data_IF_507058263730
#
_entry.id   IF_507058263730
#
_cell.length_a   1.000
_cell.length_b   1.000
_cell.length_c   1.000
_cell.angle_alpha   90.00
_cell.angle_beta   90.00
_cell.angle_gamma   90.00
#
_symmetry.space_group_name_H-M   'P 1'
#
loop_
_entity.id
_entity.type
_entity.pdbx_description
1 polymer ?
#
# COMPACT_ATOMS: atom_id res chain seq x y z
N UNK A 1 -41.72 23.38 49.90
CA UNK A 1 -40.46 22.97 49.01
C UNK A 1 -40.75 22.52 47.64
N UNK A 2 -41.32 23.26 47.15
CA UNK A 2 -41.56 23.22 45.68
C UNK A 2 -40.46 23.28 44.28
N UNK A 3 -39.89 22.43 43.90
CA UNK A 3 -38.96 23.04 42.69
C UNK A 3 -39.47 23.28 41.62
N UNK A 4 -39.46 24.72 41.18
CA UNK A 4 -39.66 24.76 40.07
C UNK A 4 -38.30 24.58 38.53
N UNK A 5 -38.80 23.78 37.49
CA UNK A 5 -38.08 24.04 36.50
C UNK A 5 -37.75 25.07 35.36
N UNK A 6 -36.70 25.93 35.79
CA UNK A 6 -36.72 26.57 34.38
C UNK A 6 -36.43 25.87 33.03
N UNK A 7 -36.88 26.21 31.90
CA UNK A 7 -36.79 25.82 30.16
C UNK A 7 -35.54 26.20 29.97
N UNK A 8 -34.33 25.95 29.18
CA UNK A 8 -33.68 26.74 28.62
C UNK A 8 -34.21 26.51 27.40
N UNK A 9 -34.00 27.34 26.77
CA UNK A 9 -34.16 27.26 25.21
C UNK A 9 -33.11 26.51 24.26
N UNK A 10 -33.42 26.12 23.23
CA UNK A 10 -31.91 25.92 22.66
C UNK A 10 -31.10 26.74 21.79
N UNK A 11 -30.07 27.30 21.87
CA UNK A 11 -28.89 28.17 21.66
C UNK A 11 -28.72 27.25 20.03
N UNK A 12 -29.35 28.11 18.90
CA UNK A 12 -29.25 27.42 18.06
C UNK A 12 -27.65 27.56 17.45
N UNK A 13 -26.26 26.87 16.87
CA UNK A 13 -25.25 26.96 17.05
C UNK A 13 -24.67 28.04 15.56
N UNK A 14 -24.22 28.78 15.43
CA UNK A 14 -24.32 29.56 14.12
C UNK A 14 -23.91 28.41 13.18
N UNK A 15 -24.33 28.36 11.88
CA UNK A 15 -24.33 27.62 11.27
C UNK A 15 -22.86 27.10 10.33
N UNK A 16 -21.89 26.50 10.55
CA UNK A 16 -20.70 25.90 9.97
C UNK A 16 -21.29 26.18 8.64
N UNK A 17 -20.81 26.57 7.65
CA UNK A 17 -20.24 26.80 5.84
C UNK A 17 -19.58 25.35 6.22
N UNK A 18 -19.58 24.35 5.64
CA UNK A 18 -18.85 23.31 5.21
C UNK A 18 -18.07 23.91 3.86
N UNK A 19 -16.45 24.19 4.44
CA UNK A 19 -16.22 24.69 3.15
C UNK A 19 -15.69 23.02 2.27
N UNK A 20 -16.40 23.13 1.56
CA UNK A 20 -16.16 21.53 1.02
C UNK A 20 -14.91 21.06 1.09
N UNK A 21 -14.04 20.60 1.41
CA UNK A 21 -12.46 20.16 0.85
C UNK A 21 -12.65 19.71 -0.81
N UNK A 22 -11.11 21.14 -1.23
CA UNK A 22 -11.51 20.80 -2.71
C UNK A 22 -10.08 19.91 -3.25
N UNK A 23 -10.35 19.10 -4.16
CA UNK A 23 -9.66 18.32 -4.32
C UNK A 23 -8.83 19.12 -5.45
N UNK A 24 -7.22 18.71 -5.29
CA UNK A 24 -6.38 18.95 -6.13
C UNK A 24 -6.28 18.27 -7.50
N UNK A 25 -6.17 18.86 -8.57
CA UNK A 25 -6.18 18.37 -10.18
C UNK A 25 -4.99 17.06 -9.88
N UNK A 26 -5.26 16.15 -10.81
CA UNK A 26 -4.31 15.12 -10.41
C UNK A 26 -3.69 15.20 -11.66
N UNK A 27 -2.18 14.52 -12.23
CA UNK A 27 -1.69 14.60 -13.42
C UNK A 27 -2.46 13.91 -14.63
N UNK A 28 -2.52 14.11 -16.23
CA UNK A 28 -2.48 13.92 -17.08
C UNK A 28 -2.45 12.35 -16.99
N UNK A 29 -1.45 11.85 -16.50
CA UNK A 29 -1.43 9.89 -15.95
C UNK A 29 -2.46 9.66 -15.50
N UNK A 30 -3.32 10.20 -14.43
CA UNK A 30 -4.60 9.74 -14.02
C UNK A 30 -5.89 9.25 -14.78
N UNK A 31 -5.98 10.01 -15.67
CA UNK A 31 -6.91 10.25 -16.35
C UNK A 31 -7.04 8.64 -16.85
N UNK A 32 -8.13 8.15 -17.38
CA UNK A 32 -8.79 7.09 -18.11
C UNK A 32 -8.64 7.14 -19.59
N UNK A 33 -7.78 5.94 -20.47
CA UNK A 33 -7.20 6.18 -21.34
C UNK A 33 -7.81 5.12 -22.39
N UNK A 34 -9.13 4.26 -21.48
CA UNK A 34 -9.81 3.15 -22.45
C UNK A 34 -10.61 3.87 -23.56
N UNK A 35 -11.01 2.62 -24.43
CA UNK A 35 -12.09 3.23 -24.81
C UNK A 35 -13.46 3.48 -24.96
N UNK A 36 -13.99 5.04 -25.39
CA UNK A 36 -15.24 5.73 -24.68
C UNK A 36 -15.18 6.28 -23.29
N UNK A 37 -16.39 6.00 -22.75
CA UNK A 37 -16.36 6.14 -21.18
C UNK A 37 -16.36 4.95 -20.67
N UNK A 38 -15.59 5.90 -19.04
CA UNK A 38 -15.17 4.93 -18.35
C UNK A 38 -16.50 3.92 -17.82
N UNK A 39 -15.88 2.59 -17.53
CA UNK A 39 -16.92 1.56 -17.02
C UNK A 39 -17.45 1.88 -16.11
N UNK A 40 -18.89 1.54 -15.49
CA UNK A 40 -19.70 1.95 -14.37
C UNK A 40 -19.09 1.08 -13.11
N UNK A 41 -18.57 1.55 -12.42
CA UNK A 41 -18.01 1.08 -11.39
C UNK A 41 -17.12 2.49 -10.81
N UNK A 42 -17.93 1.88 -9.30
CA UNK A 42 -17.89 3.27 -7.93
C UNK A 42 -17.42 2.71 -6.91
N UNK A 43 -16.13 1.66 -6.77
CA UNK A 43 -16.20 1.12 -5.29
C UNK A 43 -15.04 2.24 -5.15
N UNK A 44 -13.97 2.58 -6.00
CA UNK A 44 -13.09 3.33 -5.50
C UNK A 44 -12.71 4.68 -6.18
N UNK A 45 -14.45 4.99 -6.27
CA UNK A 45 -14.17 6.29 -6.48
C UNK A 45 -13.87 8.16 -6.14
N UNK A 46 -13.67 7.65 -4.94
CA UNK A 46 -13.37 8.93 -3.72
C UNK A 46 -11.99 8.06 -3.10
N UNK A 47 -11.23 6.73 -3.46
CA UNK A 47 -9.77 6.57 -3.21
C UNK A 47 -9.09 6.94 -4.23
N UNK A 48 -8.02 7.34 -3.60
CA UNK A 48 -6.48 7.67 -3.99
C UNK A 48 -5.61 6.32 -4.18
N UNK A 49 -5.45 5.80 -5.63
CA UNK A 49 -4.25 4.75 -5.31
C UNK A 49 -2.98 5.86 -5.65
N UNK A 50 -2.32 5.19 -4.78
CA UNK A 50 -0.73 5.59 -5.34
C UNK A 50 0.23 4.83 -5.11
N UNK A 51 0.80 5.08 -6.54
CA UNK A 51 1.34 4.18 -6.95
C UNK A 51 2.82 4.54 -7.22
N UNK A 52 4.11 4.23 -6.62
CA UNK A 52 5.21 4.12 -6.70
C UNK A 52 6.61 3.76 -7.24
N UNK A 53 7.00 3.70 -7.42
CA UNK A 53 7.84 3.31 -8.14
C UNK A 53 9.73 4.10 -8.24
N UNK A 54 10.54 2.74 -8.27
CA UNK A 54 12.05 3.05 -8.23
C UNK A 54 13.05 2.98 -9.05
N UNK A 55 12.58 2.31 -10.54
CA UNK A 55 13.53 1.96 -10.96
C UNK A 55 13.11 2.32 -12.72
N UNK A 56 14.30 2.34 -13.51
CA UNK A 56 13.71 2.19 -15.16
C UNK A 56 12.96 1.48 -15.45
N UNK A 57 13.34 0.27 -15.35
CA UNK A 57 12.03 -0.99 -15.21
C UNK A 57 10.51 -0.92 -15.40
N UNK A 58 9.82 0.06 -14.55
CA UNK A 58 8.97 0.61 -14.75
C UNK A 58 7.83 1.42 -15.55
N UNK A 59 8.56 2.60 -16.29
CA UNK A 59 8.29 3.46 -17.21
C UNK A 59 7.86 2.41 -17.91
N UNK A 60 8.26 2.07 -18.75
CA UNK A 60 7.90 1.00 -20.24
C UNK A 60 6.70 0.33 -19.85
N UNK A 61 6.52 0.09 -19.02
CA UNK A 61 5.25 -0.52 -18.93
C UNK A 61 4.00 0.75 -17.81
N UNK A 62 4.60 1.88 -17.77
CA UNK A 62 3.16 2.55 -17.06
C UNK A 62 1.92 2.62 -17.81
N UNK A 63 1.67 2.72 -19.36
CA UNK A 63 0.31 2.51 -19.73
C UNK A 63 -0.07 1.34 -20.24
N UNK A 64 0.69 0.24 -19.67
CA UNK A 64 -0.03 -1.06 -19.52
C UNK A 64 -0.69 -0.96 -18.18
N UNK A 65 -0.54 -0.73 -16.94
CA UNK A 65 -0.68 -0.36 -15.62
C UNK A 65 -1.58 0.50 -15.51
N UNK A 66 -1.86 1.55 -16.42
CA UNK A 66 -2.94 2.25 -16.73
C UNK A 66 -4.17 2.11 -16.80
N UNK A 67 -3.96 1.30 -18.33
CA UNK A 67 -4.86 0.63 -19.52
C UNK A 67 -5.60 -0.31 -18.37
N UNK A 68 -4.86 -0.83 -17.38
CA UNK A 68 -5.55 -1.95 -16.46
C UNK A 68 -6.39 -1.31 -15.53
N UNK A 69 -5.68 -0.59 -14.59
CA UNK A 69 -5.98 -0.30 -13.53
C UNK A 69 -6.96 1.02 -12.91
N UNK A 70 -7.13 2.10 -14.40
CA UNK A 70 -7.94 3.20 -15.07
C UNK A 70 -9.38 2.91 -14.66
N UNK A 71 -9.98 1.85 -15.05
CA UNK A 71 -11.16 1.63 -15.04
C UNK A 71 -12.13 1.32 -13.73
N UNK A 72 -11.13 1.20 -12.79
CA UNK A 72 -11.27 0.74 -11.33
C UNK A 72 -10.87 1.61 -10.11
N UNK A 73 -9.82 2.64 -10.76
CA UNK A 73 -9.63 3.98 -10.11
C UNK A 73 -9.35 4.76 -10.70
N UNK A 74 -10.76 5.81 -11.01
CA UNK A 74 -10.44 7.48 -11.47
C UNK A 74 -9.32 7.97 -10.95
N UNK A 75 -8.79 7.71 -9.72
CA UNK A 75 -7.97 8.44 -9.17
C UNK A 75 -6.90 7.83 -9.01
N UNK A 76 -6.00 7.94 -9.81
CA UNK A 76 -4.63 7.36 -9.89
C UNK A 76 -2.79 8.57 -9.96
N UNK A 77 -1.99 7.91 -8.86
CA UNK A 77 -0.87 9.00 -8.77
C UNK A 77 0.34 8.23 -8.96
N UNK A 78 0.91 8.32 -10.10
CA UNK A 78 2.25 7.97 -10.10
C UNK A 78 2.92 8.92 -9.17
N UNK A 79 3.71 8.39 -8.68
CA UNK A 79 5.33 9.47 -7.73
C UNK A 79 6.76 8.51 -7.93
N UNK A 80 7.79 9.46 -8.28
CA UNK A 80 8.85 9.06 -7.87
C UNK A 80 9.93 10.06 -7.54
N UNK A 81 10.97 9.42 -7.47
CA UNK A 81 11.92 10.48 -6.59
C UNK A 81 12.67 11.95 -7.28
N UNK A 82 13.34 12.74 -7.33
CA UNK A 82 13.68 13.84 -8.21
C UNK A 82 14.79 13.29 -8.71
N UNK A 83 15.60 12.91 -7.81
CA UNK A 83 16.96 12.35 -8.13
C UNK A 83 17.34 11.09 -9.34
N UNK A 84 17.00 10.98 -10.78
CA UNK A 84 17.48 10.43 -11.49
C UNK A 84 18.38 10.61 -12.57
N UNK A 85 19.71 9.52 -12.47
CA UNK A 85 20.31 9.61 -13.81
C UNK A 85 19.68 9.08 -14.96
N UNK A 86 19.02 9.77 -15.84
CA UNK A 86 18.51 9.34 -17.42
C UNK A 86 19.16 8.78 -17.85
N UNK A 87 19.52 6.73 -18.11
CA UNK A 87 19.50 6.27 -18.48
C UNK A 87 18.47 5.97 -19.58
N UNK A 88 17.20 5.49 -19.01
CA UNK A 88 15.86 4.95 -19.36
C UNK A 88 14.90 5.32 -19.96
N UNK A 89 14.58 6.67 -19.55
CA UNK A 89 13.52 7.68 -19.63
C UNK A 89 13.85 8.33 -21.38
N UNK A 90 13.55 7.47 -22.26
CA UNK A 90 13.84 8.09 -23.71
C UNK A 90 12.58 8.35 -24.32
N UNK A 91 11.68 8.28 -23.78
CA UNK A 91 10.18 8.71 -24.30
C UNK A 91 9.09 9.41 -23.56
N UNK A 92 8.94 8.95 -22.16
CA UNK A 92 6.99 9.15 -21.63
C UNK A 92 7.59 9.48 -20.33
N UNK A 93 8.68 10.44 -19.65
CA UNK A 93 8.59 10.12 -18.58
C UNK A 93 7.77 11.79 -17.59
N UNK A 94 7.06 12.66 -18.38
CA UNK A 94 6.43 13.67 -17.95
C UNK A 94 5.42 13.46 -17.10
N UNK A 95 4.36 12.73 -16.44
CA UNK A 95 3.36 13.01 -16.04
C UNK A 95 3.50 12.55 -14.38
N UNK A 96 4.57 12.27 -13.74
CA UNK A 96 5.11 11.96 -12.94
C UNK A 96 5.07 12.69 -11.82
N UNK A 97 4.12 12.30 -10.55
CA UNK A 97 4.30 13.48 -9.43
C UNK A 97 6.12 13.39 -8.98
N UNK A 98 7.28 14.02 -9.22
CA UNK A 98 8.50 14.11 -8.63
C UNK A 98 8.68 14.55 -7.08
N UNK A 99 8.95 13.48 -6.26
CA UNK A 99 9.07 13.27 -4.95
C UNK A 99 10.46 14.50 -4.83
N UNK A 100 10.53 15.55 -4.14
CA UNK A 100 11.27 16.06 -3.82
C UNK A 100 12.54 15.52 -3.35
N UNK A 101 12.45 14.61 -2.48
CA UNK A 101 13.64 13.86 -1.70
C UNK A 101 14.34 13.33 -2.24
N UNK A 102 15.62 13.94 -1.51
CA UNK A 102 17.04 13.22 -2.64
C UNK A 102 17.17 11.80 -1.56
N UNK A 103 17.51 10.67 -2.19
CA UNK A 103 17.91 9.58 -1.70
C UNK A 103 18.83 9.61 -1.79
N UNK A 104 20.18 10.25 -0.68
CA UNK A 104 21.85 9.33 -1.38
C UNK A 104 21.38 8.30 -1.32
N UNK A 105 21.80 7.66 -2.45
CA UNK A 105 22.03 6.17 -3.26
C UNK A 105 23.34 5.51 -2.85
N UNK A 106 23.68 4.97 -1.59
CA UNK A 106 24.88 4.50 -1.15
C UNK A 106 25.54 3.67 -2.60
N UNK A 107 25.58 3.91 -3.34
CA UNK A 107 26.30 3.34 -4.36
C UNK A 107 27.62 2.31 -4.44
N UNK A 108 28.24 2.35 -2.99
CA UNK A 108 29.30 1.72 -2.91
C UNK A 108 29.15 0.40 -2.43
N UNK A 109 28.09 -0.32 -2.22
CA UNK A 109 27.99 -1.80 -2.23
C UNK A 109 27.56 -2.99 -3.81
N UNK A 110 27.83 -2.39 -4.41
CA UNK A 110 26.93 -2.81 -5.94
C UNK A 110 25.91 -3.89 -5.68
N UNK A 111 24.92 -3.41 -4.91
CA UNK A 111 23.56 -3.75 -4.58
C UNK A 111 22.53 -1.81 -4.82
N UNK A 112 21.65 -2.14 -5.41
CA UNK A 112 21.21 -1.10 -5.65
C UNK A 112 19.82 -0.58 -4.55
N UNK A 113 20.36 -0.22 -3.18
CA UNK A 113 20.00 0.20 -2.22
C UNK A 113 19.16 1.48 -2.22
N UNK A 114 17.74 0.70 -3.05
CA UNK A 114 17.06 2.24 -2.96
C UNK A 114 16.61 2.41 -1.42
N UNK A 115 17.42 3.24 -0.23
CA UNK A 115 17.37 2.61 1.23
C UNK A 115 15.69 3.14 1.24
N UNK A 116 14.77 2.44 1.63
CA UNK A 116 13.37 1.83 1.72
C UNK A 116 12.92 3.32 2.25
N UNK A 117 13.55 4.32 3.07
CA UNK A 117 13.10 5.74 3.45
C UNK A 117 12.00 6.26 2.10
N UNK A 118 12.93 6.29 1.14
CA UNK A 118 12.26 6.88 -0.18
C UNK A 118 10.72 6.42 -0.17
N UNK A 119 10.18 5.07 -0.05
CA UNK A 119 8.95 5.20 -1.20
C UNK A 119 7.90 5.22 0.20
N UNK A 120 8.14 5.54 1.15
CA UNK A 120 7.18 5.84 2.02
C UNK A 120 7.38 7.51 2.52
N UNK A 121 8.61 7.71 1.84
CA UNK A 121 8.19 9.86 2.08
C UNK A 121 7.61 10.24 0.67
N UNK A 122 7.44 8.97 -0.55
CA UNK A 122 6.15 9.29 -1.51
C UNK A 122 5.01 9.19 -0.82
N UNK A 123 4.60 7.92 -0.02
CA UNK A 123 3.07 8.27 0.51
C UNK A 123 2.95 8.92 1.46
N UNK A 124 3.74 9.24 2.01
CA UNK A 124 3.70 11.01 2.97
C UNK A 124 3.14 11.95 1.74
N UNK A 125 4.11 12.32 1.00
CA UNK A 125 3.97 13.60 -0.53
C UNK A 125 2.18 13.00 -0.63
N UNK A 126 2.38 12.40 -1.34
CA UNK A 126 0.76 11.64 -1.85
C UNK A 126 -0.24 12.14 -1.01
N UNK A 127 -0.34 11.40 0.57
CA UNK A 127 -1.37 11.68 1.43
C UNK A 127 -1.30 13.40 1.87
N UNK A 128 -0.47 14.08 2.26
CA UNK A 128 -0.02 14.94 2.50
C UNK A 128 -0.84 16.07 1.27
N UNK A 129 -0.56 16.31 0.01
CA UNK A 129 0.16 17.26 -0.98
C UNK A 129 -1.55 16.87 -1.72
N UNK A 130 -2.68 15.84 -1.67
CA UNK A 130 -3.84 15.57 -2.17
C UNK A 130 -4.75 15.08 -1.18
N UNK A 131 -5.35 16.04 -0.16
CA UNK A 131 -6.28 15.60 0.63
C UNK A 131 -7.58 15.57 -0.04
N UNK A 132 -8.71 15.38 0.86
CA UNK A 132 -9.65 15.23 0.44
C UNK A 132 -10.82 13.34 -0.18
N UNK A 133 -9.48 12.85 0.18
CA UNK A 133 -10.10 11.44 0.07
C UNK A 133 -10.44 10.63 0.67
N UNK A 134 -11.90 10.17 0.52
CA UNK A 134 -12.19 8.63 1.30
C UNK A 134 -11.23 7.42 2.10
N UNK A 135 -10.69 7.28 1.85
CA UNK A 135 -8.97 6.94 1.84
C UNK A 135 -7.89 6.78 0.91
N UNK A 136 -6.44 6.07 1.11
CA UNK A 136 -5.32 6.52 0.12
C UNK A 136 -5.34 4.71 -0.02
N UNK A 137 -5.15 3.99 -1.03
CA UNK A 137 -4.55 2.73 -1.07
C UNK A 137 -3.22 3.44 -2.09
N UNK A 138 -2.08 2.11 -1.27
CA UNK A 138 -0.63 2.69 -1.53
C UNK A 138 -0.52 1.12 -2.16
N UNK A 139 0.97 1.15 -3.77
CA UNK A 139 1.18 0.17 -4.06
C UNK A 139 2.59 0.34 -4.61
N UNK A 140 3.27 -0.71 -4.75
CA UNK A 140 4.29 -0.53 -5.70
C UNK A 140 4.06 -0.72 -7.10
N UNK A 141 4.74 -0.62 -7.93
CA UNK A 141 4.41 -0.28 -9.40
C UNK A 141 4.06 -2.01 -9.96
N UNK A 142 5.44 -2.80 -9.27
CA UNK A 142 5.46 -4.52 -9.15
C UNK A 142 4.35 -5.19 -8.14
N UNK A 143 3.47 -4.59 -7.96
CA UNK A 143 2.27 -4.71 -6.98
C UNK A 143 1.27 -5.43 -8.26
N UNK A 144 0.70 -6.61 -8.45
CA UNK A 144 -0.34 -7.05 -9.03
C UNK A 144 -1.53 -6.54 -7.67
N UNK A 145 -2.62 -5.59 -8.34
CA UNK A 145 -3.60 -5.55 -7.13
C UNK A 145 -4.97 -6.14 -7.69
N UNK A 146 -5.58 -7.24 -6.86
CA UNK A 146 -6.73 -8.06 -7.31
C UNK A 146 -7.97 -7.19 -7.19
N UNK A 147 -8.71 -6.69 -8.11
CA UNK A 147 -9.57 -5.65 -7.34
C UNK A 147 -11.05 -6.35 -7.43
N UNK A 148 -11.37 -7.48 -7.72
CA UNK A 148 -12.63 -8.21 -7.31
C UNK A 148 -11.91 -8.44 -5.67
N UNK A 149 -11.10 -8.45 -5.26
CA UNK A 149 -10.99 -9.08 -3.90
C UNK A 149 -11.09 -7.73 -2.78
N UNK A 150 -10.04 -6.36 -3.21
CA UNK A 150 -10.63 -5.44 -2.47
C UNK A 150 -11.77 -4.72 -2.66
N UNK A 151 -12.93 -5.05 -3.50
CA UNK A 151 -13.98 -4.47 -3.36
C UNK A 151 -14.72 -5.10 -2.36
N UNK A 152 -14.18 -5.89 -1.61
CA UNK A 152 -14.65 -6.86 -0.12
C UNK A 152 -14.41 -6.34 1.15
N UNK A 153 -13.67 -5.61 0.74
CA UNK A 153 -12.57 -4.83 2.00
C UNK A 153 -13.25 -3.41 2.36
N UNK A 154 -13.57 -3.57 4.02
CA UNK A 154 -14.36 -2.43 4.57
C UNK A 154 -13.44 -1.38 4.45
N UNK A 155 -13.89 0.05 3.50
CA UNK A 155 -13.16 1.03 3.53
C UNK A 155 -12.87 2.16 3.98
N UNK A 156 -13.68 1.73 6.16
CA UNK A 156 -13.22 2.17 7.16
C UNK A 156 -12.29 2.21 8.25
N UNK A 157 -11.91 0.51 7.58
CA UNK A 157 -10.97 0.43 8.17
C UNK A 157 -9.15 0.55 7.66
N UNK A 158 -8.15 0.11 8.74
CA UNK A 158 -7.05 0.20 7.84
C UNK A 158 -6.59 -1.29 7.26
N UNK A 159 -6.24 -1.25 5.77
CA UNK A 159 -5.87 -2.87 5.07
C UNK A 159 -4.38 -2.55 5.50
N UNK A 160 -3.68 -4.05 5.87
CA UNK A 160 -2.45 -4.57 6.46
C UNK A 160 -2.19 -5.48 6.21
N UNK A 161 -1.44 -6.78 6.19
CA UNK A 161 -0.90 -7.72 6.26
C UNK A 161 0.07 -7.63 8.11
N UNK A 162 -0.98 -7.08 8.61
CA UNK A 162 -0.40 -7.14 10.34
C UNK A 162 -0.54 -8.22 10.43
N UNK A 163 0.62 -8.75 11.19
CA UNK A 163 0.94 -9.99 11.88
C UNK A 163 0.24 -9.76 13.35
N UNK A 164 -0.14 -8.46 14.01
CA UNK A 164 -1.07 -8.22 15.30
C UNK A 164 -2.36 -8.26 15.20
N UNK A 165 -2.92 -7.64 14.41
CA UNK A 165 -4.54 -7.25 14.50
C UNK A 165 -4.83 -7.77 13.29
N UNK A 166 -5.91 -8.72 13.23
CA UNK A 166 -6.46 -9.28 11.73
C UNK A 166 -7.72 -9.45 11.68
N UNK A 167 -8.65 -8.92 11.13
CA UNK A 167 -9.74 -9.21 10.78
C UNK A 167 -9.67 -9.53 9.39
N UNK A 168 -9.51 -10.70 9.03
CA UNK A 168 -10.05 -12.05 7.71
C UNK A 168 -11.17 -11.55 6.92
N UNK A 169 -10.94 -11.10 5.64
CA UNK A 169 -12.07 -10.87 4.90
C UNK A 169 -11.91 -12.22 4.07
N UNK A 170 -13.09 -13.61 4.14
CA UNK A 170 -13.50 -14.05 3.78
C UNK A 170 -13.27 -13.99 2.20
N UNK A 171 -12.52 -15.16 1.86
CA UNK A 171 -12.22 -15.24 -0.15
C UNK A 171 -13.39 -16.43 -0.49
N UNK A 172 -14.91 -15.43 -1.27
CA UNK A 172 -15.68 -16.75 -1.53
C UNK A 172 -14.92 -17.94 -2.84
N UNK A 173 -13.64 -17.81 -3.37
CA UNK A 173 -13.01 -18.54 -4.62
C UNK A 173 -12.72 -19.74 -3.69
N UNK A 174 -12.10 -19.58 -2.47
CA UNK A 174 -11.69 -20.40 -1.12
C UNK A 174 -12.43 -21.43 -0.04
N UNK A 175 -12.58 -22.90 -0.17
CA UNK A 175 -13.07 -23.68 0.43
C UNK A 175 -13.01 -22.82 2.11
N UNK A 176 -14.34 -23.06 2.57
CA UNK A 176 -14.51 -22.39 4.13
C UNK A 176 -12.92 -22.72 5.25
N UNK A 177 -12.41 -23.56 5.12
CA UNK A 177 -11.76 -24.40 5.99
C UNK A 177 -10.19 -24.22 4.80
N UNK A 178 -10.27 -23.94 4.41
CA UNK A 178 -8.39 -23.18 3.64
C UNK A 178 -7.30 -23.11 4.58
N UNK A 179 -6.24 -24.26 4.45
CA UNK A 179 -5.05 -23.70 4.79
C UNK A 179 -4.08 -23.12 4.37
N UNK A 180 -4.57 -22.72 3.18
CA UNK A 180 -3.35 -22.31 1.81
C UNK A 180 -3.47 -20.95 1.89
N UNK A 181 -4.09 -20.14 3.06
CA UNK A 181 -4.10 -18.59 3.23
C UNK A 181 -4.19 -18.81 4.71
N UNK A 182 -2.97 -18.22 5.61
CA UNK A 182 -2.89 -18.64 7.00
C UNK A 182 -3.44 -17.79 7.30
N UNK A 183 -4.40 -17.01 8.64
CA UNK A 183 -4.53 -15.77 8.98
C UNK A 183 -2.87 -15.61 9.32
N UNK A 184 -1.92 -14.58 8.77
CA UNK A 184 -0.46 -13.97 9.52
C UNK A 184 -0.47 -14.48 11.09
N UNK A 185 0.24 -15.16 11.13
CA UNK A 185 0.30 -16.38 12.92
C UNK A 185 1.23 -14.80 13.21
N UNK A 186 0.43 -14.35 14.28
CA UNK A 186 1.57 -13.95 15.33
C UNK A 186 2.30 -15.11 16.18
N UNK A 187 3.89 -14.67 15.66
CA UNK A 187 4.68 -15.28 15.87
C UNK A 187 4.64 -15.52 16.89
N UNK A 188 4.47 -16.98 17.50
CA UNK A 188 4.70 -17.49 18.54
C UNK A 188 6.28 -17.14 18.89
N UNK A 189 7.43 -17.09 18.21
CA UNK A 189 8.69 -16.21 18.51
C UNK A 189 8.92 -14.98 18.69
N UNK A 190 9.85 -15.11 20.11
CA UNK A 190 9.94 -13.96 20.20
C UNK A 190 10.81 -12.69 19.17
N UNK A 191 10.70 -11.80 19.59
CA UNK A 191 11.79 -10.57 18.69
C UNK A 191 13.13 -10.97 19.00
N UNK A 192 13.60 -11.93 20.09
CA UNK A 192 15.13 -12.13 20.34
C UNK A 192 15.24 -13.51 19.56
N UNK A 193 14.25 -13.88 19.50
CA UNK A 193 14.43 -15.15 18.61
C UNK A 193 14.70 -14.80 17.03
N UNK A 194 13.65 -13.97 16.55
CA UNK A 194 14.08 -13.66 15.52
C UNK A 194 15.27 -12.85 15.26
N UNK A 195 15.91 -12.10 16.06
CA UNK A 195 16.96 -11.23 15.82
C UNK A 195 18.21 -12.50 15.98
N UNK A 196 18.22 -13.48 16.81
CA UNK A 196 19.14 -15.03 16.59
C UNK A 196 19.06 -15.56 15.65
N UNK A 197 17.33 -15.85 14.99
CA UNK A 197 17.27 -17.41 13.66
C UNK A 197 17.61 -16.18 12.34
N UNK A 198 17.56 -14.50 12.26
CA UNK A 198 17.92 -13.81 11.14
C UNK A 198 19.80 -13.70 10.91
N UNK A 199 20.19 -14.27 11.78
CA UNK A 199 21.89 -14.65 11.59
C UNK A 199 21.79 -15.68 10.76
N UNK A 200 20.95 -16.31 10.62
CA UNK A 200 20.86 -17.87 9.58
C UNK A 200 20.33 -17.33 8.37
N UNK A 201 19.87 -16.28 8.37
CA UNK A 201 19.73 -15.48 6.97
C UNK A 201 20.11 -14.57 6.63
N UNK A 202 21.46 -14.28 6.87
CA UNK A 202 22.82 -14.10 6.25
C UNK A 202 23.15 -12.84 7.67
N UNK A 203 24.18 -12.52 8.07
CA UNK A 203 24.42 -11.14 8.56
C UNK A 203 24.39 -9.99 7.89
N UNK A 204 23.32 -9.19 7.50
CA UNK A 204 22.57 -8.28 6.87
C UNK A 204 21.37 -7.91 6.15
N UNK A 205 20.15 -8.64 6.28
CA UNK A 205 18.87 -8.18 6.20
C UNK A 205 18.68 -6.75 6.70
N UNK A 206 18.12 -6.04 5.98
CA UNK A 206 17.93 -4.60 6.18
C UNK A 206 17.41 -3.58 7.21
N UNK A 207 16.15 -4.75 8.03
CA UNK A 207 15.90 -4.48 8.85
C UNK A 207 16.92 -4.44 10.54
N UNK A 208 17.79 -4.96 10.34
CA UNK A 208 19.39 -4.49 11.26
C UNK A 208 20.10 -3.88 10.86
N UNK A 209 19.98 -2.94 9.69
CA UNK A 209 20.97 -2.21 9.03
C UNK A 209 21.29 -1.09 9.81
N UNK A 210 22.43 -0.67 10.30
CA UNK A 210 23.05 0.32 11.48
C UNK A 210 22.73 1.79 10.41
N UNK A 211 22.32 1.97 9.61
CA UNK A 211 21.94 3.20 9.24
C UNK A 211 20.28 3.74 8.72
N UNK A 212 19.47 2.26 8.83
CA UNK A 212 18.22 2.33 8.19
C UNK A 212 17.09 1.32 9.47
N UNK A 213 18.19 0.82 9.91
CA UNK A 213 17.08 -0.11 10.59
C UNK A 213 16.49 -0.18 11.78
N UNK A 214 16.48 -0.93 12.80
CA UNK A 214 15.86 -1.07 13.84
C UNK A 214 16.11 0.00 14.80
N UNK A 215 17.32 0.45 15.26
CA UNK A 215 17.54 1.13 16.09
C UNK A 215 17.60 3.20 15.57
N UNK A 216 17.44 3.03 14.28
CA UNK A 216 17.20 4.68 13.85
C UNK A 216 15.31 4.44 14.09
N UNK A 217 14.71 3.58 13.66
CA UNK A 217 13.49 3.79 13.82
C UNK A 217 13.40 4.18 15.41
N UNK A 218 14.10 2.95 15.92
CA UNK A 218 13.66 3.19 17.52
C UNK A 218 13.52 5.12 17.60
N UNK A 219 14.47 5.65 17.41
CA UNK A 219 15.03 7.22 17.77
C UNK A 219 13.57 7.81 17.00
N UNK A 220 12.90 7.50 16.32
CA UNK A 220 11.59 8.06 15.89
C UNK A 220 10.17 7.56 16.94
N UNK A 221 10.27 6.48 17.11
CA UNK A 221 9.29 5.83 18.00
C UNK A 221 9.25 6.25 18.86
N UNK A 222 10.41 6.58 19.77
CA UNK A 222 10.69 7.30 21.22
C UNK A 222 10.04 8.81 21.10
N UNK A 223 10.06 9.47 20.30
CA UNK A 223 9.14 10.82 19.99
C UNK A 223 7.80 10.47 19.68
N UNK A 224 7.20 9.59 19.42
CA UNK A 224 5.61 9.33 18.98
C UNK A 224 5.23 9.65 20.63
N UNK A 225 3.71 10.74 20.71
CA UNK A 225 3.30 11.11 21.77
C UNK A 225 2.91 9.21 22.49
N UNK A 226 3.12 9.35 23.81
CA UNK A 226 2.75 8.40 24.45
C UNK A 226 1.50 7.52 24.91
N UNK A 227 0.54 8.17 24.39
CA UNK A 227 -0.94 7.95 24.24
C UNK A 227 -0.88 7.10 22.78
N UNK A 228 -0.33 7.69 22.06
CA UNK A 228 -0.10 6.11 20.53
C UNK A 228 0.50 5.10 21.22
N UNK A 229 2.04 4.99 21.77
CA UNK A 229 2.53 4.00 21.52
C UNK A 229 2.05 3.19 22.99
N UNK A 230 1.38 3.74 23.81
CA UNK A 230 0.42 3.03 24.79
C UNK A 230 -0.12 1.48 24.30
N UNK A 231 -1.15 1.94 22.98
CA UNK A 231 -1.50 0.76 22.32
C UNK A 231 -1.43 -0.10 22.00
N UNK A 232 0.31 0.28 21.23
CA UNK A 232 1.11 -0.61 20.79
C UNK A 232 1.58 -2.12 21.80
N UNK A 233 2.46 -1.12 22.90
CA UNK A 233 2.59 -1.95 24.01
C UNK A 233 1.35 -2.84 24.49
N UNK A 234 0.48 -2.95 24.29
CA UNK A 234 -0.82 -3.73 24.50
C UNK A 234 -0.68 -4.60 23.40
N UNK A 235 -0.47 -4.83 22.72
CA UNK A 235 -0.50 -6.03 21.74
C UNK A 235 0.70 -6.89 21.67
N UNK A 236 1.66 -6.41 22.25
CA UNK A 236 3.03 -7.45 22.47
C UNK A 236 3.60 -7.14 23.80
N UNK A 237 2.78 -7.00 24.73
CA UNK A 237 2.89 -6.99 26.11
C UNK A 237 4.28 -6.76 26.53
N UNK A 238 4.39 -4.93 26.00
CA UNK A 238 5.76 -4.39 26.49
C UNK A 238 6.01 -2.72 25.61
N UNK A 239 6.85 -2.20 26.61
CA UNK A 239 7.46 -0.62 25.96
C UNK A 239 8.36 -0.89 24.65
N UNK A 240 8.69 -0.10 23.75
CA UNK A 240 9.40 0.10 23.49
C UNK A 240 9.85 -1.48 22.02
N UNK A 241 9.22 -1.72 21.18
CA UNK A 241 8.60 -2.45 20.43
C UNK A 241 8.10 -1.90 19.56
N UNK A 242 8.92 -1.95 17.64
CA UNK A 242 8.61 -1.66 16.65
C UNK A 242 8.08 -2.79 15.36
N UNK A 243 6.63 -2.87 14.71
CA UNK A 243 6.47 -3.40 13.45
C UNK A 243 6.68 -3.74 12.36
N UNK A 244 7.80 -4.77 12.06
CA UNK A 244 8.29 -4.89 10.41
C UNK A 244 7.32 -5.81 9.69
N UNK A 245 7.33 -5.58 8.83
CA UNK A 245 6.17 -6.68 7.41
C UNK A 245 6.53 -5.48 6.39
N UNK A 246 5.95 -6.74 5.55
CA UNK A 246 5.71 -6.01 3.68
C UNK A 246 5.28 -4.59 3.88
N UNK A 247 5.49 -3.47 2.71
CA UNK A 247 4.85 -2.11 2.80
C UNK A 247 4.24 -2.24 1.54
N UNK A 248 4.03 -3.07 0.55
CA UNK A 248 3.81 -3.16 -0.62
C UNK A 248 2.03 -2.84 -0.74
N UNK A 249 1.34 -3.34 0.13
CA UNK A 249 0.11 -3.33 0.03
C UNK A 249 -1.16 -2.82 0.96
N UNK A 250 -1.40 -1.38 1.02
CA UNK A 250 -2.09 -0.99 2.31
C UNK A 250 -2.88 0.16 1.41
N UNK A 251 -4.16 0.07 2.86
CA UNK A 251 -5.29 1.03 2.57
C UNK A 251 -5.22 1.90 4.17
N UNK A 252 -5.18 3.28 3.98
CA UNK A 252 -5.49 3.99 5.01
C UNK A 252 -6.99 5.05 4.34
N UNK A 253 -8.01 4.51 5.73
CA UNK A 253 -8.65 5.33 5.65
C UNK A 253 -8.82 6.64 5.93
N UNK A 254 -9.11 7.82 5.53
CA UNK A 254 -9.31 9.16 5.10
C UNK A 254 -9.15 9.75 6.07
N UNK A 255 -9.75 9.95 7.25
CA UNK A 255 -10.40 10.23 8.54
C UNK A 255 -8.70 9.87 9.20
N UNK A 256 -7.98 9.38 9.26
CA UNK A 256 -7.26 8.72 9.64
C UNK A 256 -6.19 9.73 8.95
N UNK A 257 -5.77 10.37 8.05
CA UNK A 257 -4.61 11.21 7.64
C UNK A 257 -4.12 12.17 8.19
N UNK A 258 -4.96 12.71 9.35
CA UNK A 258 -3.69 13.88 10.26
C UNK A 258 -3.15 12.94 10.95
N UNK A 259 -3.55 11.70 11.69
CA UNK A 259 -2.39 10.88 12.33
C UNK A 259 -1.67 10.28 11.98
N UNK A 260 -1.88 9.93 10.67
CA UNK A 260 -0.63 9.27 9.88
C UNK A 260 0.32 10.05 9.69
N UNK A 261 -0.30 11.10 9.12
CA UNK A 261 0.82 12.61 8.92
C UNK A 261 1.72 12.42 9.99
N UNK A 262 1.28 13.06 11.09
CA UNK A 262 1.54 13.17 12.45
C UNK A 262 2.54 11.96 12.51
N UNK A 263 2.38 10.88 13.14
CA UNK A 263 3.36 9.93 13.23
C UNK A 263 4.43 9.61 11.84
N UNK A 264 3.82 9.37 10.82
CA UNK A 264 4.61 8.97 9.17
C UNK A 264 5.80 10.32 9.52
N UNK A 265 5.72 11.69 9.62
CA UNK A 265 6.39 12.92 9.59
C UNK A 265 7.80 12.30 10.64
N UNK A 266 7.23 12.25 11.83
CA UNK A 266 8.19 12.04 12.62
C UNK A 266 9.50 10.82 11.99
N UNK A 267 8.78 9.56 11.74
CA UNK A 267 10.20 8.70 10.92
C UNK A 267 10.26 9.17 9.77
N UNK A 268 10.12 9.93 9.48
CA UNK A 268 10.72 10.89 8.28
C UNK A 268 11.43 11.82 8.50
N UNK A 269 11.74 11.89 9.94
CA UNK A 269 13.26 12.47 10.34
C UNK A 269 13.98 11.61 10.16
N UNK A 270 14.03 10.65 10.24
CA UNK A 270 14.87 9.83 10.70
C UNK A 270 15.61 9.25 9.04
N UNK A 271 16.11 8.17 9.15
CA UNK A 271 16.64 7.59 7.92
C UNK A 271 15.83 5.71 8.24
N UNK A 272 14.91 5.90 8.74
CA UNK A 272 14.08 4.31 9.14
C UNK A 272 13.56 3.96 7.77
N UNK A 273 13.48 2.27 8.08
CA UNK A 273 13.27 1.96 6.53
C UNK A 273 12.08 1.87 6.19
N UNK A 274 11.10 2.03 5.82
CA UNK A 274 9.81 1.53 4.96
C UNK A 274 9.17 0.32 5.57
N UNK A 275 9.77 -1.08 5.67
CA UNK A 275 9.28 -2.00 6.26
C UNK A 275 9.03 -2.17 7.44
N UNK A 276 9.82 -0.94 8.66
CA UNK A 276 9.36 -0.47 9.59
C UNK A 276 8.32 0.30 9.89
N UNK A 277 9.10 1.17 9.16
CA UNK A 277 8.25 2.82 9.41
C UNK A 277 6.65 2.57 9.01
N UNK A 278 6.13 2.22 8.73
CA UNK A 278 4.79 2.32 7.31
C UNK A 278 4.20 1.23 8.61
N UNK A 279 4.63 -0.25 8.35
CA UNK A 279 3.62 -0.70 9.61
C UNK A 279 3.44 -0.34 11.01
N UNK A 280 4.85 0.28 11.29
CA UNK A 280 5.21 0.51 12.94
C UNK A 280 3.85 1.50 13.11
N UNK A 281 3.84 2.63 12.38
CA UNK A 281 3.32 3.94 12.03
C UNK A 281 1.13 3.81 12.00
N UNK A 282 1.02 2.73 11.17
CA UNK A 282 -0.36 2.14 10.94
C UNK A 282 -0.79 1.31 12.21
N UNK A 283 0.04 1.05 12.96
CA UNK A 283 -0.45 -0.02 14.56
C UNK A 283 -0.73 1.28 15.27
N UNK A 284 0.12 2.57 15.43
CA UNK A 284 0.39 3.46 16.32
C UNK A 284 -1.26 4.62 16.62
N UNK A 285 -1.86 4.55 14.68
CA UNK A 285 -2.78 5.84 14.62
C UNK A 285 -3.94 4.70 14.34
N UNK A 286 -3.95 3.58 14.45
CA UNK A 286 -5.22 2.47 14.38
C UNK A 286 -6.35 3.12 15.73
N UNK A 287 -7.45 3.71 16.01
CA UNK A 287 -8.39 3.71 16.81
C UNK A 287 -8.37 3.10 17.79
N UNK A 288 -8.73 3.47 18.79
CA UNK A 288 -8.83 1.81 20.65
C UNK A 288 -9.94 1.60 19.88
N UNK A 289 -9.49 -0.36 20.03
CA UNK A 289 -10.55 -0.91 19.93
C UNK A 289 -10.78 -1.88 18.73
N UNK A 290 -10.33 -0.74 17.70
CA UNK A 290 -10.42 -1.45 16.22
C UNK A 290 -9.55 -2.53 15.59
N UNK A 291 -9.34 -3.04 14.82
CA UNK A 291 -8.88 -3.95 14.23
C UNK A 291 -8.70 -3.48 12.47
N UNK A 292 -7.06 -3.89 12.23
CA UNK A 292 -6.63 -4.14 10.98
C UNK A 292 -7.83 -5.18 10.50
N UNK A 293 -7.80 -4.88 8.56
CA UNK A 293 -8.43 -5.59 7.97
C UNK A 293 -6.75 -6.32 7.47
N UNK A 294 -6.64 -7.89 7.64
CA UNK A 294 -5.66 -8.54 7.11
C UNK A 294 -5.82 -8.34 5.53
N UNK A 295 -4.80 -7.92 4.43
CA UNK A 295 -4.65 -8.17 3.27
C UNK A 295 -3.78 -8.93 2.87
N UNK A 296 -3.90 -11.06 2.21
CA UNK A 296 -3.41 -11.24 1.95
C UNK A 296 -2.68 -10.91 0.75
N UNK A 297 -1.33 -10.94 1.10
CA UNK A 297 -0.27 -10.36 0.63
C UNK A 297 1.38 -11.31 0.38
N UNK A 298 1.48 -11.80 -1.21
CA UNK A 298 2.64 -12.95 -1.02
C UNK A 298 3.95 -11.62 -1.63
N UNK A 299 4.87 -12.64 -0.92
CA UNK A 299 5.82 -12.15 -1.35
C UNK A 299 6.64 -13.67 -1.76
N UNK A 300 7.77 -14.04 -2.59
CA UNK A 300 8.52 -15.11 -2.73
C UNK A 300 9.19 -14.78 -4.01
N UNK A 301 10.52 -16.00 -3.91
CA UNK A 301 11.51 -15.86 -4.65
C UNK A 301 11.71 -17.15 -5.20
N UNK A 302 11.95 -17.51 -6.46
CA UNK A 302 12.59 -16.54 -7.72
C UNK A 302 11.49 -15.80 -8.41
N UNK A 303 11.74 -14.76 -9.05
CA UNK A 303 10.77 -14.11 -10.54
C UNK A 303 11.43 -14.69 -11.36
N UNK A 304 10.89 -14.20 -12.86
CA UNK A 304 9.97 -13.66 -12.60
C UNK A 304 8.76 -14.02 -13.04
N UNK A 305 7.31 -13.72 -12.36
CA UNK A 305 5.86 -13.74 -12.03
C UNK A 305 4.91 -13.05 -13.18
N UNK A 306 4.55 -13.33 -13.99
CA UNK A 306 3.63 -12.93 -14.94
C UNK A 306 1.95 -13.80 -14.34
N UNK A 307 1.28 -13.00 -15.29
CA UNK A 307 -0.29 -13.64 -14.99
C UNK A 307 -0.74 -14.83 -15.51
N UNK A 308 0.27 -15.56 -16.66
CA UNK A 308 0.39 -17.58 -16.16
C UNK A 308 0.26 -17.60 -14.84
N UNK A 309 1.48 -17.59 -14.01
CA UNK A 309 2.39 -18.00 -13.50
C UNK A 309 0.83 -17.42 -12.08
N UNK A 310 0.48 -16.22 -11.71
CA UNK A 310 -0.89 -16.04 -10.77
C UNK A 310 -2.00 -17.23 -11.03
N UNK A 311 -2.47 -17.21 -12.52
CA UNK A 311 -3.14 -18.04 -13.27
C UNK A 311 -3.35 -19.34 -12.47
N UNK A 312 -2.15 -19.85 -12.32
CA UNK A 312 -1.69 -21.53 -11.94
C UNK A 312 -1.89 -21.57 -10.87
N UNK A 313 -1.62 -20.61 -9.79
CA UNK A 313 -1.61 -20.27 -8.55
C UNK A 313 -2.97 -20.24 -7.72
N UNK A 314 -4.05 -19.48 -8.21
CA UNK A 314 -5.66 -19.51 -8.00
C UNK A 314 -6.13 -20.55 -9.11
N UNK A 315 -5.64 -21.08 -9.56
CA UNK A 315 -6.15 -22.89 -9.89
C UNK A 315 -5.71 -24.05 -9.04
N UNK A 316 -4.84 -23.58 -8.43
CA UNK A 316 -3.98 -24.62 -7.42
C UNK A 316 -4.84 -23.88 -5.93
N UNK A 317 -5.87 -22.98 -5.80
CA UNK A 317 -6.72 -22.07 -4.81
C UNK A 317 -5.72 -21.20 -4.07
N UNK A 318 -4.50 -20.50 -3.92
CA UNK A 318 -4.03 -19.91 -3.79
C UNK A 318 -4.11 -18.52 -4.25
N UNK A 319 -5.29 -18.13 -4.32
CA UNK A 319 -6.34 -16.54 -4.77
C UNK A 319 -5.81 -15.47 -3.24
N UNK A 320 -4.92 -14.17 -3.81
CA UNK A 320 -5.04 -13.88 -2.86
C UNK A 320 -4.98 -12.24 -3.51
N UNK A 321 -4.90 -11.72 -2.51
CA UNK A 321 -5.52 -9.88 -2.34
C UNK A 321 -4.37 -8.88 -2.97
N UNK A 322 -3.14 -9.51 -2.37
CA UNK A 322 -1.89 -8.27 -3.63
C UNK A 322 -1.00 -9.46 -3.96
N UNK A 323 0.26 -9.35 -4.51
CA UNK A 323 1.43 -9.69 -4.67
C UNK A 323 2.26 -9.21 -5.36
N UNK A 324 3.23 -9.29 -4.72
CA UNK A 324 5.02 -8.20 -5.10
C UNK A 324 5.66 -9.24 -6.47
N UNK A 325 6.82 -8.18 -7.00
CA UNK A 325 7.49 -8.54 -7.48
C UNK A 325 6.95 -9.13 -8.70
N UNK A 326 5.87 -8.66 -9.27
CA UNK A 326 5.00 -8.59 -10.89
C UNK A 326 5.03 -8.05 -12.05
N UNK A 327 5.68 -8.78 -12.91
CA UNK A 327 6.13 -8.29 -13.92
C UNK A 327 5.21 -8.15 -15.54
N UNK A 328 5.64 -6.74 -15.52
CA UNK A 328 4.43 -6.18 -16.87
C UNK A 328 4.84 -6.35 -17.66
N UNK A 329 6.47 -6.75 -18.11
CA UNK A 329 7.01 -6.70 -19.44
C UNK A 329 8.18 -7.83 -18.93
N UNK A 330 8.69 -8.30 -20.27
CA UNK A 330 9.53 -9.57 -20.62
C UNK A 330 11.12 -8.95 -20.33
N UNK A 331 12.13 -9.93 -19.58
CA UNK A 331 13.35 -9.24 -19.41
C UNK A 331 13.89 -10.13 -20.59
N UNK A 332 14.65 -8.89 -21.39
CA UNK A 332 15.34 -9.00 -22.60
C UNK A 332 16.96 -10.27 -22.41
N UNK A 333 17.85 -11.03 -22.99
CA UNK A 333 19.39 -11.53 -23.34
C UNK A 333 20.08 -10.78 -22.49
N UNK A 334 19.81 -9.13 -22.93
CA UNK A 334 20.89 -8.29 -21.80
C UNK A 334 20.38 -7.69 -20.84
N UNK A 335 19.45 -8.26 -20.20
CA UNK A 335 19.25 -8.12 -18.88
C UNK A 335 18.51 -7.02 -18.63
N UNK A 336 17.57 -6.20 -20.03
CA UNK A 336 16.80 -4.50 -19.74
C UNK A 336 14.91 -4.80 -20.02
N UNK A 337 14.49 -4.30 -19.80
CA UNK A 337 13.16 -4.92 -19.42
C UNK A 337 12.43 -4.48 -20.73
N UNK A 338 11.32 -5.29 -21.96
CA UNK A 338 10.84 -5.01 -22.80
C UNK A 338 9.11 -4.87 -22.32
N UNK A 339 8.38 -3.84 -23.31
CA UNK A 339 6.91 -4.13 -22.71
C UNK A 339 6.36 -5.64 -23.49
N UNK A 340 5.64 -6.62 -22.68
CA UNK A 340 4.81 -7.34 -23.25
C UNK A 340 3.68 -7.22 -23.59
N UNK A 341 3.28 -7.15 -25.02
CA UNK A 341 2.15 -6.83 -25.78
C UNK A 341 1.11 -7.57 -25.13
N UNK A 342 1.00 -8.52 -24.66
CA UNK A 342 -0.31 -9.20 -24.15
C UNK A 342 -0.59 -8.98 -22.45
N UNK A 343 0.44 -8.27 -21.68
CA UNK A 343 0.40 -8.15 -20.46
C UNK A 343 -1.18 -7.09 -19.79
N UNK A 344 -1.24 -6.65 -20.87
CA UNK A 344 -3.04 -6.23 -20.53
C UNK A 344 -4.08 -6.56 -20.60
N UNK A 345 -3.72 -7.33 -21.86
CA UNK A 345 -4.94 -8.06 -22.70
C UNK A 345 -4.86 -9.62 -20.95
N UNK A 346 -3.86 -10.03 -20.62
CA UNK A 346 -3.85 -11.36 -19.99
C UNK A 346 -4.03 -10.91 -18.62
N UNK A 347 -3.88 -9.83 -18.07
CA UNK A 347 -3.92 -8.62 -16.85
C UNK A 347 -6.00 -8.41 -17.04
N UNK A 348 -6.57 -7.97 -17.59
CA UNK A 348 -8.04 -8.11 -18.05
C UNK A 348 -8.65 -9.58 -17.78
N UNK A 349 -8.14 -10.40 -18.28
CA UNK A 349 -8.71 -11.99 -18.34
C UNK A 349 -8.70 -12.63 -16.77
N UNK A 350 -7.47 -11.86 -16.41
CA UNK A 350 -7.32 -12.38 -14.95
C UNK A 350 -7.98 -11.21 -13.72
N UNK A 351 -8.08 -10.58 -14.37
CA UNK A 351 -9.45 -9.68 -13.36
C UNK A 351 -10.56 -10.04 -13.16
N UNK A 352 -11.13 -10.20 -14.86
CA UNK A 352 -12.15 -11.05 -15.01
C UNK A 352 -12.19 -12.17 -14.23
N UNK A 353 -11.45 -13.10 -14.48
CA UNK A 353 -11.68 -14.96 -13.87
C UNK A 353 -12.04 -14.56 -12.42
N UNK A 354 -11.01 -13.75 -11.73
CA UNK A 354 -11.46 -13.47 -10.21
C UNK A 354 -12.53 -12.55 -10.10
N UNK A 355 -13.56 -11.56 -10.60
CA UNK A 355 -14.57 -11.21 -10.65
C UNK A 355 -15.76 -12.63 -10.29
N UNK A 356 -15.42 -13.36 -11.47
CA UNK A 356 -16.57 -14.94 -11.49
C UNK A 356 -16.31 -15.50 -9.79
N UNK A 357 -14.75 -16.09 -10.16
CA UNK A 357 -14.49 -16.58 -8.65
C UNK A 357 -15.12 -16.04 -7.29
N UNK A 358 -14.96 -14.25 -7.31
CA UNK A 358 -15.54 -14.16 -6.11
C UNK A 358 -16.85 -13.76 -6.42
N UNK A 359 -17.61 -14.06 -7.18
CA UNK A 359 -19.19 -14.04 -7.66
C UNK A 359 -19.75 -13.03 -7.22
N UNK A 360 -18.72 -11.98 -7.95
CA UNK A 360 -19.31 -10.67 -8.61
C UNK A 360 -19.42 -10.38 -9.45
N UNK A 361 -20.15 -9.67 -10.11
CA UNK A 361 -20.58 -9.00 -11.77
C UNK A 361 -19.47 -8.25 -11.97
N UNK A 362 -19.13 -8.73 -13.13
CA UNK A 362 -17.64 -7.50 -13.82
C UNK A 362 -18.42 -6.33 -13.87
N UNK A 363 -17.78 -5.33 -13.91
CA UNK A 363 -18.18 -4.11 -14.85
C UNK A 363 -18.66 -3.96 -16.26
N UNK A 364 -19.94 -3.05 -16.87
CA UNK A 364 -20.36 -3.10 -18.13
C UNK A 364 -19.28 -2.47 -18.39
N UNK A 365 -18.68 -2.95 -19.99
CA UNK A 365 -17.63 -2.23 -20.94
C UNK A 365 -16.61 -2.70 -21.05
N UNK A 366 -15.89 -3.32 -19.30
CA UNK A 366 -14.88 -3.84 -19.34
C UNK A 366 -14.20 -4.86 -20.74
N UNK A 367 -13.21 -4.21 -21.36
CA UNK A 367 -12.74 -5.30 -22.34
C UNK A 367 -12.36 -6.65 -22.11
N UNK A 368 -13.08 -7.56 -22.36
CA UNK A 368 -13.06 -9.02 -22.02
C UNK A 368 -11.31 -9.78 -22.59
#
# INVERSE_FOLDING_TARGET
MHCTCVSSAPVTAPGATSDRCVRRPLPVSSEYIGPGARPDFHAFDDVLLVVFFSHDRYDINLDGYREVYSPYFPNILFIGPASREDRGFIMHSYDVVLDSYLSREDFDAGWFKMGGRMAHHMFYTAVKDYPCYSGYMWAPFDAMLNVPRFMQFPQDHIWYHSPLTQRYVPNPALPANSTKHPPAAISERTPQYYYEETNAWGAGWIWWERNMGRDVCMRAYEQVPPHMRQRLEGFIDGPGHLVGGSADTMYLPGFLRGDFLDVLGIFLQTDCFLEIALPTTLHLILPVGEEMVWVDHWWKNPPPWNTKYVLGKWDEGYEVDSFHSFHWGDIRDDGFFEPNKNSVADMRALLAASFRRQRIRPPAGLPS
#
